data_IF_084404888843
#
_entry.id   IF_084404888843
#
_cell.length_a   1.000
_cell.length_b   1.000
_cell.length_c   1.000
_cell.angle_alpha   90.00
_cell.angle_beta   90.00
_cell.angle_gamma   90.00
#
_symmetry.space_group_name_H-M   'P 1'
#
loop_
_entity.id
_entity.type
_entity.pdbx_description
1 polymer ?
#
# COMPACT_ATOMS: atom_id res chain seq x y z
N UNK A 1 10.56 -6.89 -5.05
CA UNK A 1 10.40 -5.98 -4.24
C UNK A 1 10.17 -7.37 -3.00
N UNK A 2 10.77 -7.20 -1.84
CA UNK A 2 11.11 -7.92 -1.11
C UNK A 2 10.53 -7.32 0.15
N UNK A 3 10.04 -7.97 1.63
CA UNK A 3 9.20 -7.70 2.90
C UNK A 3 9.89 -6.62 3.45
N UNK A 4 11.82 -6.66 3.17
CA UNK A 4 12.46 -5.61 3.61
C UNK A 4 12.68 -4.27 2.99
N UNK A 5 11.27 -4.02 1.60
CA UNK A 5 11.40 -2.37 1.88
C UNK A 5 10.05 -2.10 2.30
N UNK A 6 9.49 -2.64 3.03
CA UNK A 6 7.90 -1.99 3.81
C UNK A 6 8.86 -1.40 4.98
N UNK A 7 8.34 -0.06 5.39
CA UNK A 7 8.87 1.05 6.46
C UNK A 7 8.39 -0.39 8.03
N UNK A 8 9.79 -0.12 8.28
CA UNK A 8 9.31 -0.57 10.23
C UNK A 8 7.76 0.20 10.66
N UNK A 9 7.19 -0.49 11.72
CA UNK A 9 6.00 -0.20 12.59
C UNK A 9 6.44 1.30 13.16
N UNK A 10 7.43 1.11 13.43
CA UNK A 10 8.25 2.73 14.58
C UNK A 10 8.32 3.51 13.20
N UNK A 11 8.40 4.00 11.85
CA UNK A 11 8.14 4.57 11.03
C UNK A 11 6.72 5.88 11.52
N UNK A 12 7.55 6.80 12.32
CA UNK A 12 6.42 8.04 11.81
C UNK A 12 6.45 9.02 11.05
N UNK A 13 7.55 9.58 10.01
CA UNK A 13 8.01 9.73 8.89
C UNK A 13 7.39 9.07 7.81
N UNK A 14 5.79 9.44 7.36
CA UNK A 14 5.59 8.94 6.07
C UNK A 14 6.01 10.07 4.70
N UNK A 15 6.73 9.61 3.67
CA UNK A 15 7.12 10.31 2.60
C UNK A 15 6.15 9.54 1.45
N UNK A 16 6.30 9.41 0.57
CA UNK A 16 5.88 9.35 -0.96
C UNK A 16 5.90 8.14 -0.99
N UNK A 17 8.04 7.37 -1.39
CA UNK A 17 8.07 6.56 -1.60
C UNK A 17 7.51 5.44 -0.47
N UNK A 18 7.82 5.50 0.71
CA UNK A 18 7.10 4.82 2.15
C UNK A 18 5.72 4.32 1.94
N UNK A 19 5.24 5.43 1.66
CA UNK A 19 3.52 5.17 1.64
C UNK A 19 3.48 4.11 0.31
N UNK A 20 3.87 4.33 -0.93
CA UNK A 20 4.33 3.36 -2.54
C UNK A 20 4.36 2.13 -1.72
N UNK A 21 5.60 1.81 -0.99
CA UNK A 21 5.89 0.22 -0.52
C UNK A 21 4.89 -0.08 -0.09
N UNK A 22 4.48 0.52 1.20
CA UNK A 22 3.25 -0.31 1.82
C UNK A 22 1.76 -0.35 0.84
N UNK A 23 1.42 0.36 0.44
CA UNK A 23 0.55 0.67 -1.19
C UNK A 23 0.68 -0.70 -2.09
N UNK A 24 1.69 -0.70 -2.45
CA UNK A 24 2.35 -1.91 -3.27
C UNK A 24 2.34 -3.07 -2.43
N UNK A 25 3.15 -2.83 -1.10
CA UNK A 25 3.23 -4.39 -0.51
C UNK A 25 1.54 -5.11 -0.22
N UNK A 26 0.14 -4.30 -0.13
CA UNK A 26 -0.88 -4.49 -0.14
C UNK A 26 -1.42 -5.48 -1.46
N UNK A 27 -1.18 -4.63 -2.59
CA UNK A 27 -1.26 -4.58 -3.80
C UNK A 27 -0.94 -6.21 -3.93
N UNK A 28 0.78 -6.58 -3.53
CA UNK A 28 0.98 -7.53 -4.18
C UNK A 28 0.93 -8.61 -3.47
N UNK A 29 -0.09 -8.76 -2.35
CA UNK A 29 -0.45 -9.62 -1.39
C UNK A 29 0.52 -10.08 -0.36
N UNK A 30 1.30 -9.13 -0.20
CA UNK A 30 2.58 -9.40 0.69
C UNK A 30 2.19 -9.36 1.98
N UNK A 31 0.98 -8.45 2.21
CA UNK A 31 0.59 -7.88 3.60
C UNK A 31 -0.80 -7.17 3.31
N UNK A 32 -1.69 -7.66 4.03
CA UNK A 32 -3.50 -7.54 4.12
C UNK A 32 -3.34 -5.75 3.98
N UNK A 33 -4.44 -5.64 3.75
CA UNK A 33 -5.44 -3.69 4.13
C UNK A 33 -5.07 -3.95 5.67
N UNK A 34 -6.29 -4.58 5.95
CA UNK A 34 -6.49 -4.72 7.20
C UNK A 34 -5.17 -4.98 8.27
N UNK A 35 -4.62 -5.81 7.83
CA UNK A 35 -3.41 -6.24 8.66
C UNK A 35 -2.25 -4.52 8.83
N UNK A 36 -1.85 -4.07 7.35
CA UNK A 36 -1.48 -2.91 7.12
C UNK A 36 -2.00 -1.57 8.01
N UNK A 37 -3.58 -1.88 7.95
CA UNK A 37 -4.41 -0.56 8.55
C UNK A 37 -3.77 -0.92 10.79
N UNK A 38 -3.91 -2.07 11.12
CA UNK A 38 -3.05 -2.40 12.39
C UNK A 38 -1.83 -2.68 12.95
N UNK A 39 -1.13 -2.72 11.79
CA UNK A 39 0.33 -2.21 12.06
C UNK A 39 0.84 -1.18 11.98
N UNK A 40 0.19 -0.57 11.43
CA UNK A 40 0.72 1.37 10.71
C UNK A 40 -0.09 2.01 12.00
N UNK A 41 -1.53 1.95 12.47
CA UNK A 41 -2.28 2.45 13.48
C UNK A 41 -3.27 3.44 12.35
N UNK A 42 -3.08 3.05 10.47
CA UNK A 42 -3.82 4.18 9.70
C UNK A 42 -5.13 3.81 9.58
N UNK A 43 -5.72 4.93 8.95
CA UNK A 43 -7.60 4.74 9.07
C UNK A 43 -7.12 4.47 6.98
N UNK A 44 -8.71 3.60 7.03
CA UNK A 44 -9.05 3.50 5.55
C UNK A 44 -8.98 4.04 4.35
N UNK A 45 -9.53 5.37 4.87
CA UNK A 45 -9.56 6.79 4.01
C UNK A 45 -8.17 7.23 4.06
N UNK A 46 -6.80 7.25 5.10
CA UNK A 46 -5.95 7.75 5.04
C UNK A 46 -4.49 6.39 3.82
N UNK A 47 -5.08 5.23 3.96
CA UNK A 47 -4.51 4.55 3.33
C UNK A 47 -5.09 4.66 1.64
N UNK A 48 -6.51 4.97 1.45
CA UNK A 48 -6.70 4.90 0.43
C UNK A 48 -6.58 6.44 -0.21
N UNK A 49 -6.10 7.65 0.36
CA UNK A 49 -5.60 9.05 -0.14
C UNK A 49 -3.94 8.38 -1.13
N UNK A 50 -3.15 7.20 -0.03
CA UNK A 50 -2.00 6.78 -0.17
C UNK A 50 -1.95 6.56 -2.02
N UNK A 51 -3.01 5.33 -1.95
CA UNK A 51 -3.29 4.72 -3.46
C UNK A 51 -3.36 5.85 -4.00
N UNK A 52 -4.09 6.52 -4.11
CA UNK A 52 -4.26 7.87 -4.76
C UNK A 52 -3.04 8.82 -5.41
N UNK A 53 -2.38 9.14 -4.19
CA UNK A 53 -1.05 9.55 -4.44
C UNK A 53 -0.11 8.58 -5.06
N UNK A 54 0.30 7.94 -4.50
CA UNK A 54 1.12 6.25 -5.86
C UNK A 54 0.51 6.03 -7.28
N UNK A 55 -0.68 6.25 -7.17
CA UNK A 55 -1.15 6.46 -9.01
C UNK A 55 -1.30 7.42 -9.78
N UNK A 56 -1.30 8.83 -9.32
CA UNK A 56 -0.51 10.02 -9.44
C UNK A 56 0.87 9.97 -10.23
N UNK A 57 1.83 9.45 -9.39
CA UNK A 57 3.11 9.26 -9.24
C UNK A 57 3.62 8.06 -10.37
N UNK A 58 2.91 7.55 -11.41
CA UNK A 58 2.92 6.91 -12.19
C UNK A 58 4.59 6.56 -12.63
N UNK A 59 5.37 5.37 -13.33
CA UNK A 59 4.85 4.79 -14.59
C UNK A 59 5.56 3.51 -14.40
N UNK A 60 4.64 2.79 -14.76
CA UNK A 60 5.55 0.79 -15.02
C UNK A 60 4.40 0.01 -14.31
N UNK A 61 3.72 -0.18 -13.38
CA UNK A 61 3.15 -1.18 -12.72
C UNK A 61 1.75 -1.79 -13.11
N UNK A 62 1.07 -1.05 -13.24
CA UNK A 62 -0.47 -1.41 -13.45
C UNK A 62 -0.87 -1.87 -14.43
N UNK A 63 -0.48 -2.60 -15.13
CA UNK A 63 -0.90 -3.59 -16.44
C UNK A 63 -1.30 -5.37 -16.14
N UNK A 64 -1.18 -5.15 -14.64
CA UNK A 64 -1.47 -6.50 -14.63
C UNK A 64 -2.52 -7.56 -13.18
N UNK A 65 -2.73 -6.61 -12.67
CA UNK A 65 -3.53 -7.37 -11.64
C UNK A 65 -4.21 -6.56 -10.61
N UNK A 66 -4.66 -5.24 -10.74
CA UNK A 66 -5.45 -4.54 -9.31
C UNK A 66 -7.48 -4.66 -9.62
N UNK A 67 -7.57 -5.14 -10.54
CA UNK A 67 -8.83 -5.70 -10.50
C UNK A 67 -9.82 -6.06 -10.75
N UNK A 68 -9.34 -7.72 -9.87
CA UNK A 68 -9.94 -8.52 -9.72
C UNK A 68 -10.12 -8.85 -7.68
N UNK A 69 -9.29 -8.41 -6.61
CA UNK A 69 -9.60 -8.55 -5.50
C UNK A 69 -9.99 -8.29 -4.39
N UNK A 70 -10.59 -7.13 -4.89
CA UNK A 70 -11.34 -6.18 -3.69
C UNK A 70 -13.03 -6.13 -3.99
N UNK A 71 -13.61 -7.39 -4.57
CA UNK A 71 -14.67 -7.52 -5.13
C UNK A 71 -14.81 -9.32 -5.15
N UNK A 72 -14.73 -9.48 -3.45
CA UNK A 72 -15.88 -10.68 -3.32
C UNK A 72 -17.22 -10.37 -2.39
N UNK A 73 -17.97 -11.33 -2.52
CA UNK A 73 -19.33 -10.60 -2.74
C UNK A 73 -19.77 -10.49 -1.27
#
# INVERSE_FOLDING_TARGET
>A
MTLADLPAATTRRWVASRKAAVVRGVLYGLLSKDEALARYGLSEDEFIEWVRAVSSHGEGALKATMLQKYRLP
#
